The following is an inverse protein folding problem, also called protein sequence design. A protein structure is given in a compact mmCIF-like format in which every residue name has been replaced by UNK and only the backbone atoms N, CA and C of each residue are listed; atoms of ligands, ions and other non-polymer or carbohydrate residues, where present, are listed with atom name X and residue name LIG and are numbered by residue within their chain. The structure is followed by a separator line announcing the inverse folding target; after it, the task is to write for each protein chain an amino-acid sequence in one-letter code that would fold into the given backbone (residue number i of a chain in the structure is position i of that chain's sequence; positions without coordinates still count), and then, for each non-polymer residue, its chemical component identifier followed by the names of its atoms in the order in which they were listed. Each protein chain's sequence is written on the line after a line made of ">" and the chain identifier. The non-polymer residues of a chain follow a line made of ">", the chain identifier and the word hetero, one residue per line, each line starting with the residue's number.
data_IF_829946531861
#
_entry.id   IF_829946531861
#
_cell.length_a   1.000
_cell.length_b   1.000
_cell.length_c   1.000
_cell.angle_alpha   90.00
_cell.angle_beta   90.00
_cell.angle_gamma   90.00
#
_symmetry.space_group_name_H-M   'P 1'
#
loop_
_entity.id
_entity.type
_entity.pdbx_description
1 polymer ?
#
# COMPACT_ATOMS: atom_id res chain seq x y z
N UNK A 1 -54.87 -10.10 -37.39
CA UNK A 1 -54.79 -9.95 -36.17
C UNK A 1 -53.22 -10.50 -36.02
N UNK A 2 -53.05 -8.72 -36.03
CA UNK A 2 -51.54 -8.72 -34.73
C UNK A 2 -50.17 -9.44 -35.13
N UNK A 3 -49.32 -8.52 -35.54
CA UNK A 3 -47.85 -8.44 -35.55
C UNK A 3 -47.10 -8.64 -34.24
N UNK A 4 -46.70 -9.66 -34.04
CA UNK A 4 -46.05 -9.72 -32.91
C UNK A 4 -44.51 -10.25 -32.99
N UNK A 5 -43.82 -9.53 -34.08
CA UNK A 5 -42.16 -10.22 -33.97
C UNK A 5 -41.57 -8.61 -33.90
N UNK A 6 -41.40 -8.63 -32.88
CA UNK A 6 -40.15 -7.94 -31.85
C UNK A 6 -40.04 -8.19 -30.85
N UNK A 7 -38.35 -7.77 -29.81
CA UNK A 7 -38.41 -7.75 -28.48
C UNK A 7 -37.91 -9.31 -27.78
N UNK A 8 -36.94 -9.45 -27.92
CA UNK A 8 -36.08 -10.70 -27.06
C UNK A 8 -34.86 -10.36 -27.50
N UNK A 9 -33.88 -9.06 -27.41
CA UNK A 9 -32.73 -9.03 -27.71
C UNK A 9 -31.57 -7.81 -27.08
N UNK A 10 -32.70 -7.46 -25.88
CA UNK A 10 -31.68 -5.96 -25.35
C UNK A 10 -31.44 -5.60 -23.62
N UNK A 11 -31.24 -7.57 -23.11
CA UNK A 11 -31.18 -7.32 -21.57
C UNK A 11 -29.68 -8.30 -21.15
N UNK A 12 -28.99 -8.42 -22.03
CA UNK A 12 -27.62 -9.75 -22.09
C UNK A 12 -26.80 -8.66 -22.13
N UNK A 13 -27.09 -6.84 -22.17
CA UNK A 13 -25.21 -5.98 -22.22
C UNK A 13 -25.51 -5.28 -20.98
N UNK A 14 -26.15 -4.94 -20.20
CA UNK A 14 -25.97 -4.14 -19.26
C UNK A 14 -25.29 -4.33 -17.70
N UNK A 15 -25.04 -5.98 -17.65
CA UNK A 15 -24.46 -6.91 -16.63
C UNK A 15 -23.09 -6.79 -16.67
N UNK A 16 -22.54 -6.59 -18.08
CA UNK A 16 -21.04 -6.70 -18.55
C UNK A 16 -20.48 -5.55 -18.11
N UNK A 17 -21.00 -4.38 -18.14
CA UNK A 17 -20.58 -3.02 -18.16
C UNK A 17 -20.29 -2.55 -16.22
N UNK A 18 -21.34 -3.33 -15.32
CA UNK A 18 -21.02 -2.78 -14.46
C UNK A 18 -19.93 -3.41 -13.92
N UNK A 19 -19.76 -4.81 -13.96
CA UNK A 19 -18.71 -5.61 -13.49
C UNK A 19 -17.24 -5.06 -13.79
N UNK A 20 -17.75 -5.07 -15.11
CA UNK A 20 -15.92 -4.03 -15.98
C UNK A 20 -15.81 -3.00 -14.93
N UNK A 21 -16.94 -1.94 -14.44
CA UNK A 21 -16.70 -0.58 -13.81
C UNK A 21 -16.44 -1.02 -12.58
N UNK A 22 -16.84 -1.45 -11.81
CA UNK A 22 -16.44 -2.11 -10.38
C UNK A 22 -15.11 -2.95 -10.62
N UNK A 23 -14.75 -3.33 -10.89
CA UNK A 23 -13.63 -3.92 -11.35
C UNK A 23 -12.14 -3.14 -11.19
N UNK A 24 -12.17 -2.11 -12.69
CA UNK A 24 -11.60 -0.70 -12.87
C UNK A 24 -11.07 0.20 -11.73
N UNK A 25 -12.87 0.13 -11.07
CA UNK A 25 -12.61 1.14 -9.74
C UNK A 25 -11.50 0.61 -8.72
N UNK A 26 -11.73 -0.58 -8.20
CA UNK A 26 -11.30 -1.48 -7.41
C UNK A 26 -9.45 -1.51 -7.68
N UNK A 27 -9.71 -1.93 -8.94
CA UNK A 27 -7.94 -1.92 -9.14
C UNK A 27 -7.18 -0.30 -8.71
N UNK A 28 -8.08 0.73 -9.31
CA UNK A 28 -7.67 1.84 -8.72
C UNK A 28 -7.64 2.30 -7.11
N UNK A 29 -8.60 2.21 -6.73
CA UNK A 29 -8.60 1.88 -4.70
C UNK A 29 -7.29 1.43 -4.50
N UNK A 30 -6.95 -0.34 -5.23
CA UNK A 30 -5.91 -0.76 -4.96
C UNK A 30 -5.04 -0.16 -5.20
N UNK A 31 -4.54 0.35 -6.91
CA UNK A 31 -3.54 1.44 -6.60
C UNK A 31 -3.09 2.59 -6.16
N UNK A 32 -3.89 2.74 -5.83
CA UNK A 32 -3.92 4.40 -4.49
C UNK A 32 -3.57 3.94 -3.06
N UNK A 33 -3.98 2.57 -2.73
CA UNK A 33 -2.88 2.41 -0.96
C UNK A 33 -1.82 1.68 -1.79
N UNK A 34 -1.63 1.41 -2.83
CA UNK A 34 -0.03 0.64 -2.71
C UNK A 34 1.20 1.60 -2.86
N UNK A 35 0.62 2.57 -4.19
CA UNK A 35 1.28 3.68 -4.20
C UNK A 35 2.04 4.49 -2.70
N UNK A 36 0.94 4.17 -1.89
CA UNK A 36 1.10 4.90 -0.28
C UNK A 36 2.06 3.99 0.69
N UNK A 37 2.29 2.58 -0.25
CA UNK A 37 2.63 1.68 1.02
C UNK A 37 1.46 1.68 2.25
N UNK A 38 0.34 1.23 1.67
CA UNK A 38 -0.91 0.71 3.08
C UNK A 38 -1.32 -0.52 2.16
N UNK A 39 -0.97 -1.66 1.35
CA UNK A 39 -1.59 -2.80 1.05
C UNK A 39 -2.38 -3.76 1.94
N UNK A 40 -1.96 -3.33 3.33
CA UNK A 40 -2.38 -4.12 4.91
C UNK A 40 -4.36 -3.80 4.60
N UNK A 41 -4.25 -2.48 4.22
CA UNK A 41 -5.90 -1.36 4.53
C UNK A 41 -6.29 -1.21 3.02
N UNK A 42 -6.27 -1.92 2.59
CA UNK A 42 -6.80 -1.95 0.79
C UNK A 42 -8.01 -2.31 1.17
N UNK A 43 -9.49 -1.58 0.81
CA UNK A 43 -11.02 -2.05 1.15
C UNK A 43 -11.11 -3.43 0.58
N UNK A 44 -11.89 -4.43 1.40
CA UNK A 44 -12.07 -5.09 0.49
C UNK A 44 -13.11 -5.78 -0.53
N UNK A 45 -14.05 -4.78 -0.21
CA UNK A 45 -15.61 -4.79 -1.19
C UNK A 45 -16.25 -3.06 -1.24
N UNK A 46 -16.41 -2.23 -0.61
CA UNK A 46 -16.54 -1.12 -0.28
C UNK A 46 -15.45 -0.31 0.16
N UNK A 47 -15.48 1.55 -0.96
CA UNK A 47 -14.88 2.23 -0.29
C UNK A 47 -14.70 2.83 0.98
N UNK A 48 -13.56 3.00 2.11
CA UNK A 48 -13.54 3.40 3.14
C UNK A 48 -12.87 4.78 3.09
N UNK A 49 -14.31 5.78 3.80
CA UNK A 49 -13.81 7.15 3.78
C UNK A 49 -13.42 7.34 5.03
N UNK A 50 -12.95 6.47 6.11
CA UNK A 50 -11.71 6.85 7.40
C UNK A 50 -11.49 5.65 8.51
N UNK A 51 -10.11 5.36 8.04
CA UNK A 51 -9.78 4.40 9.01
C UNK A 51 -9.25 4.74 10.39
N UNK A 52 -9.67 4.34 11.61
CA UNK A 52 -8.57 4.68 12.28
C UNK A 52 -7.95 3.57 13.21
N UNK A 53 -6.69 3.39 13.05
CA UNK A 53 -6.00 2.10 13.76
C UNK A 53 -5.27 3.18 14.91
N UNK A 54 -5.39 1.52 16.08
CA UNK A 54 -4.59 1.45 17.20
C UNK A 54 -3.82 0.52 16.75
N UNK A 55 -2.16 1.27 17.55
CA UNK A 55 -0.65 0.21 17.10
C UNK A 55 -0.43 0.18 18.12
N UNK A 56 -0.63 -1.05 18.94
CA UNK A 56 0.45 -1.30 19.98
C UNK A 56 1.46 -2.15 20.07
N UNK A 57 2.65 -1.86 20.00
CA UNK A 57 3.53 -1.92 19.91
C UNK A 57 4.05 -2.79 20.80
N UNK A 58 4.37 -4.69 21.23
CA UNK A 58 4.40 -5.17 22.30
C UNK A 58 5.59 -4.80 22.53
N UNK A 59 6.73 -5.29 21.96
CA UNK A 59 7.98 -5.87 21.65
C UNK A 59 9.34 -4.62 20.99
N UNK A 60 10.48 -4.27 20.93
CA UNK A 60 11.46 -4.30 22.96
C UNK A 60 10.44 -3.68 23.82
N UNK A 61 9.63 -2.15 23.22
CA UNK A 61 9.28 -1.46 24.24
C UNK A 61 7.40 -1.42 24.18
N UNK A 62 7.09 -1.32 24.89
CA UNK A 62 5.63 -1.02 24.65
C UNK A 62 5.11 0.49 24.53
N UNK A 63 4.53 0.58 22.92
CA UNK A 63 4.47 1.66 22.82
C UNK A 63 2.89 1.57 22.18
N UNK A 64 2.10 2.64 22.19
CA UNK A 64 0.69 3.22 21.26
C UNK A 64 0.72 4.11 20.70
N UNK A 65 -0.15 4.32 19.57
CA UNK A 65 0.33 5.05 18.48
C UNK A 65 -1.33 4.78 17.89
N UNK A 66 -1.34 6.08 17.52
CA UNK A 66 -2.48 6.06 16.35
C UNK A 66 -1.96 6.37 14.55
N UNK A 67 -2.86 5.49 13.83
CA UNK A 67 -2.98 6.07 12.64
C UNK A 67 -3.77 6.65 12.02
N UNK A 68 -4.16 7.61 11.49
CA UNK A 68 -5.58 8.06 10.49
C UNK A 68 -5.63 7.69 9.04
N UNK A 69 -6.20 7.37 8.65
CA UNK A 69 -6.40 7.47 7.08
C UNK A 69 -7.86 7.74 6.53
N UNK A 70 -7.46 8.89 5.77
CA UNK A 70 -8.84 9.53 5.17
C UNK A 70 -8.70 9.23 3.73
N UNK A 71 -10.26 8.81 3.05
CA UNK A 71 -10.95 9.07 1.56
C UNK A 71 -11.35 9.57 1.80
N UNK A 72 -11.62 10.12 0.05
CA UNK A 72 -12.66 10.70 -0.90
C UNK A 72 -14.07 10.14 -0.77
N UNK A 73 -15.14 10.73 -1.41
CA UNK A 73 -16.22 9.45 -1.77
C UNK A 73 -15.75 8.30 -2.65
N UNK A 74 -14.66 8.32 -3.46
CA UNK A 74 -14.57 7.49 -4.46
C UNK A 74 -13.36 6.58 -3.17
N UNK A 75 -12.93 6.94 -2.76
CA UNK A 75 -11.70 5.27 -1.72
C UNK A 75 -10.64 5.50 -1.85
N UNK A 76 -10.44 7.04 -2.66
CA UNK A 76 -8.66 7.36 -2.61
C UNK A 76 -8.26 8.14 -1.65
N UNK A 77 -7.42 7.47 -0.65
CA UNK A 77 -7.06 8.49 0.19
C UNK A 77 -6.47 9.96 -0.06
N UNK A 78 -6.94 11.02 0.68
CA UNK A 78 -6.34 12.05 0.45
C UNK A 78 -5.53 12.95 1.83
N UNK A 79 -5.88 12.19 2.69
CA UNK A 79 -4.85 12.20 4.22
C UNK A 79 -4.57 11.16 4.75
N UNK A 80 -2.77 11.32 5.54
CA UNK A 80 -2.81 10.58 6.55
C UNK A 80 -2.38 10.63 7.57
N UNK A 81 -2.68 10.81 8.79
CA UNK A 81 -2.38 11.44 10.15
C UNK A 81 -1.67 10.29 11.09
N UNK A 82 -0.89 10.90 11.72
CA UNK A 82 -0.25 10.18 13.34
C UNK A 82 -0.20 10.52 14.70
N UNK A 83 -0.53 10.56 15.24
CA UNK A 83 -0.99 11.47 16.90
C UNK A 83 -1.29 12.57 16.28
N UNK A 84 -2.36 13.06 15.87
CA UNK A 84 -2.97 14.14 15.14
C UNK A 84 -1.84 14.96 14.44
N UNK A 85 -0.73 14.50 13.84
CA UNK A 85 0.24 15.01 12.98
C UNK A 85 -0.24 14.72 11.79
N UNK A 86 -0.29 15.52 10.52
CA UNK A 86 -0.29 14.94 8.99
C UNK A 86 1.18 14.40 8.64
N UNK A 87 0.81 13.32 8.16
CA UNK A 87 2.14 12.87 7.52
C UNK A 87 2.07 12.90 6.11
N UNK A 88 0.87 12.96 5.52
CA UNK A 88 0.39 12.99 4.20
C UNK A 88 -0.64 13.47 4.10
N UNK A 89 -0.46 14.14 2.50
CA UNK A 89 -2.07 15.27 2.15
C UNK A 89 -1.85 15.00 0.49
N UNK A 90 -3.13 14.42 -0.30
CA UNK A 90 -3.36 14.19 -1.64
C UNK A 90 -4.35 15.11 -1.74
N UNK A 91 -4.13 16.56 -2.90
CA UNK A 91 -4.87 17.19 -3.42
C UNK A 91 -4.96 16.41 -4.88
N UNK A 92 -6.12 15.82 -5.49
CA UNK A 92 -5.77 15.46 -6.52
C UNK A 92 -6.68 16.63 -7.84
N UNK A 93 -7.41 17.57 -7.40
CA UNK A 93 -7.68 18.24 -7.98
C UNK A 93 -6.64 19.73 -8.84
N UNK A 94 -5.86 19.93 -7.59
CA UNK A 94 -4.58 20.07 -7.80
C UNK A 94 -3.57 19.83 -8.04
N UNK A 95 -3.56 18.05 -8.16
CA UNK A 95 -2.73 17.64 -8.01
C UNK A 95 -1.39 17.60 -7.87
N UNK A 96 -1.33 17.41 -6.23
CA UNK A 96 -0.28 17.78 -5.35
C UNK A 96 -0.15 17.10 -4.14
N UNK A 97 1.06 16.54 -3.80
CA UNK A 97 1.18 15.95 -3.06
C UNK A 97 1.72 16.37 -1.82
N UNK A 98 1.46 16.24 -0.94
CA UNK A 98 1.96 17.42 0.85
C UNK A 98 2.60 16.26 1.20
N UNK A 99 3.64 16.02 1.27
CA UNK A 99 4.42 14.84 2.67
C UNK A 99 5.06 15.84 3.81
N UNK A 100 4.84 15.17 5.17
CA UNK A 100 6.01 15.95 6.38
C UNK A 100 6.91 15.17 6.49
N UNK A 101 8.08 16.19 5.73
CA UNK A 101 9.58 15.74 6.14
C UNK A 101 10.18 16.56 6.94
N UNK A 102 10.46 15.46 8.02
CA UNK A 102 11.35 15.95 9.54
C UNK A 102 10.52 17.12 9.96
N UNK A 103 9.24 17.25 9.88
CA UNK A 103 8.65 18.43 10.25
C UNK A 103 8.08 19.83 10.01
N UNK A 104 8.71 19.55 8.15
CA UNK A 104 8.32 20.72 7.25
C UNK A 104 7.57 20.11 6.15
N UNK A 105 6.37 20.01 5.56
CA UNK A 105 5.45 19.93 4.63
C UNK A 105 6.25 20.62 3.44
N UNK A 106 5.95 19.67 2.27
CA UNK A 106 7.21 19.82 0.92
C UNK A 106 6.04 19.26 0.28
N UNK A 107 5.87 19.91 -1.04
CA UNK A 107 4.83 19.81 -2.09
C UNK A 107 5.36 19.36 -2.99
N UNK A 108 4.91 18.32 -3.31
CA UNK A 108 5.28 17.70 -4.85
C UNK A 108 3.99 17.68 -6.10
N UNK A 109 4.33 17.99 -7.36
CA UNK A 109 3.58 17.64 -8.29
C UNK A 109 3.76 16.45 -8.58
N UNK A 110 2.08 16.05 -8.93
CA UNK A 110 2.02 14.50 -9.42
C UNK A 110 0.98 14.61 -10.52
N UNK A 111 1.28 13.55 -11.01
CA UNK A 111 0.81 13.06 -12.86
C UNK A 111 -0.06 12.22 -12.67
N UNK A 112 -0.89 12.13 -13.48
CA UNK A 112 -2.27 10.96 -13.66
C UNK A 112 -2.16 10.89 -14.93
N UNK A 113 -2.49 8.93 -14.96
CA UNK A 113 -3.04 8.65 -16.45
C UNK A 113 -4.42 9.22 -16.52
N UNK A 114 -4.96 8.99 -17.66
CA UNK A 114 -6.11 9.03 -17.83
C UNK A 114 -6.90 7.92 -16.87
N UNK A 115 -6.59 6.93 -16.48
CA UNK A 115 -7.47 6.07 -15.00
C UNK A 115 -7.82 6.77 -13.90
N UNK A 116 -6.54 8.04 -13.38
CA UNK A 116 -6.28 8.98 -12.17
C UNK A 116 -5.41 8.00 -11.31
N UNK A 117 -4.58 6.76 -12.26
CA UNK A 117 -3.51 6.31 -11.30
C UNK A 117 -2.27 7.65 -11.46
N UNK A 118 -1.44 7.62 -10.28
CA UNK A 118 -0.40 8.19 -10.39
C UNK A 118 1.05 7.84 -11.21
N UNK A 119 1.45 7.98 -12.24
CA UNK A 119 2.42 7.88 -13.23
C UNK A 119 3.77 8.19 -12.72
N UNK A 120 3.87 9.88 -12.17
CA UNK A 120 5.44 10.57 -11.86
C UNK A 120 4.95 11.24 -10.55
N UNK A 121 5.87 11.80 -9.84
CA UNK A 121 5.83 12.65 -8.94
C UNK A 121 7.10 13.40 -9.03
N UNK A 122 7.08 14.85 -9.13
CA UNK A 122 8.47 15.93 -9.17
C UNK A 122 8.15 16.63 -7.99
N UNK A 123 9.18 17.22 -7.87
CA UNK A 123 9.54 18.39 -6.65
C UNK A 123 9.63 19.46 -6.89
N UNK A 124 9.92 20.54 -6.13
CA UNK A 124 10.12 21.76 -6.51
C UNK A 124 10.33 22.67 -7.53
N UNK A 125 11.30 21.50 -8.10
CA UNK A 125 12.73 21.90 -9.07
C UNK A 125 11.70 21.28 -10.44
N UNK A 126 10.75 20.07 -10.71
CA UNK A 126 10.44 19.47 -11.69
C UNK A 126 11.02 18.69 -11.96
N UNK A 127 12.19 17.95 -11.31
CA UNK A 127 13.11 17.30 -11.04
C UNK A 127 11.89 15.47 -10.42
N UNK A 128 11.80 14.63 -11.42
CA UNK A 128 10.96 13.68 -11.18
C UNK A 128 11.49 12.75 -10.05
N UNK A 129 11.12 12.73 -8.65
CA UNK A 129 11.35 11.90 -7.97
C UNK A 129 10.69 10.38 -7.79
N UNK A 130 9.47 10.45 -8.52
CA UNK A 130 9.30 9.16 -8.32
C UNK A 130 8.22 8.78 -9.64
N UNK A 131 8.38 7.45 -10.51
CA UNK A 131 7.34 7.12 -11.50
C UNK A 131 7.28 5.66 -11.19
N UNK A 132 5.82 5.28 -12.27
CA UNK A 132 5.20 4.11 -11.63
C UNK A 132 4.60 3.26 -13.20
N UNK A 133 4.62 2.56 -13.02
CA UNK A 133 4.70 1.45 -14.59
C UNK A 133 2.97 0.36 -14.02
N UNK A 134 2.71 0.12 -15.27
CA UNK A 134 1.16 -0.36 -14.74
C UNK A 134 0.82 -1.58 -15.90
N UNK A 135 0.52 -2.40 -15.31
CA UNK A 135 -0.23 -3.80 -17.09
C UNK A 135 -1.27 -3.12 -17.95
N UNK A 136 -1.67 -3.71 -18.66
CA UNK A 136 -2.32 -3.88 -20.01
C UNK A 136 -3.40 -3.67 -18.93
N UNK A 137 -3.72 -4.03 -17.73
CA UNK A 137 -5.38 -4.03 -16.65
C UNK A 137 -5.35 -2.49 -15.95
N UNK A 138 -4.34 -1.80 -16.26
CA UNK A 138 -4.07 -0.37 -15.00
C UNK A 138 -3.45 -1.30 -13.66
N UNK A 139 -3.20 -2.68 -13.19
CA UNK A 139 -2.70 -2.91 -12.23
C UNK A 139 -1.14 -2.20 -11.83
N UNK A 140 -0.80 -1.95 -10.78
CA UNK A 140 0.75 -1.42 -10.36
C UNK A 140 1.28 -2.49 -10.45
N UNK A 141 3.17 -2.42 -11.86
CA UNK A 141 3.54 -3.47 -11.61
C UNK A 141 4.53 -3.50 -11.14
N UNK A 142 5.25 -2.36 -11.32
CA UNK A 142 6.29 -1.23 -10.64
C UNK A 142 6.29 0.25 -10.44
N UNK A 143 7.38 0.07 -9.02
CA UNK A 143 7.72 1.81 -8.85
C UNK A 143 9.25 2.12 -8.60
N UNK A 144 9.22 3.19 -9.31
CA UNK A 144 10.82 4.33 -8.80
C UNK A 144 10.42 4.84 -7.68
N UNK A 145 10.96 5.06 -6.47
CA UNK A 145 10.93 6.27 -5.57
C UNK A 145 12.14 6.77 -4.85
N UNK A 146 12.50 8.33 -5.29
CA UNK A 146 13.77 8.73 -5.02
C UNK A 146 13.61 9.60 -3.73
N UNK A 147 13.73 9.33 -2.61
CA UNK A 147 13.22 9.81 -1.39
C UNK A 147 14.34 10.11 -0.89
N UNK A 148 15.08 11.33 -0.03
CA UNK A 148 16.00 11.61 0.86
C UNK A 148 17.19 10.66 -0.21
N UNK A 149 17.40 11.00 -1.11
CA UNK A 149 18.75 10.37 -1.86
C UNK A 149 18.69 9.05 -1.90
N UNK A 150 17.61 8.22 -1.38
CA UNK A 150 17.55 7.16 -1.58
C UNK A 150 16.61 6.41 -3.00
N UNK A 151 16.99 5.31 -3.59
CA UNK A 151 16.31 4.72 -4.77
C UNK A 151 15.35 3.30 -3.97
N UNK A 152 13.97 3.25 -3.83
CA UNK A 152 13.38 2.73 -3.48
C UNK A 152 12.77 1.89 -4.80
N UNK A 153 12.70 0.83 -5.01
CA UNK A 153 12.54 0.06 -6.47
C UNK A 153 11.38 -1.08 -5.90
N UNK A 154 9.63 -1.08 -6.18
CA UNK A 154 8.92 -1.80 -5.93
C UNK A 154 8.48 -3.02 -7.27
N UNK A 155 8.42 -4.08 -6.95
CA UNK A 155 7.53 -4.61 -8.12
C UNK A 155 6.31 -5.46 -7.27
N UNK A 156 5.42 -5.40 -8.25
CA UNK A 156 4.08 -6.48 -7.42
C UNK A 156 3.61 -7.50 -8.22
N UNK A 157 3.39 -8.52 -7.84
CA UNK A 157 2.57 -9.50 -8.50
C UNK A 157 1.40 -9.77 -7.86
N UNK A 158 0.48 -10.04 -8.55
CA UNK A 158 -1.04 -10.79 -8.29
C UNK A 158 -1.42 -12.08 -8.91
N UNK A 159 -2.74 -12.55 -7.95
CA UNK A 159 -3.22 -13.61 -8.28
C UNK A 159 -4.32 -13.55 -9.41
N UNK A 160 -4.76 -14.33 -9.55
CA UNK A 160 -6.45 -14.10 -10.64
C UNK A 160 -7.37 -13.57 -10.47
N UNK A 161 -7.40 -13.03 -9.24
CA UNK A 161 -8.65 -12.36 -8.61
C UNK A 161 -8.27 -11.14 -8.22
N UNK A 162 -7.16 -10.72 -8.38
CA UNK A 162 -6.61 -9.11 -8.74
C UNK A 162 -5.75 -8.89 -7.22
N UNK A 163 -5.74 -9.65 -6.19
CA UNK A 163 -5.27 -9.65 -5.17
C UNK A 163 -3.91 -9.54 -5.17
N UNK A 164 -3.37 -8.73 -4.69
CA UNK A 164 -1.67 -8.37 -4.11
C UNK A 164 -1.09 -9.59 -3.71
N UNK A 165 -0.04 -10.58 -3.73
CA UNK A 165 0.02 -11.73 -3.18
C UNK A 165 1.69 -11.40 -3.02
N UNK A 166 2.14 -10.33 -4.10
CA UNK A 166 3.66 -10.21 -3.52
C UNK A 166 4.10 -8.86 -3.58
N UNK A 167 5.03 -8.26 -2.60
CA UNK A 167 5.64 -6.85 -3.39
C UNK A 167 6.84 -6.80 -2.42
N UNK A 168 7.92 -7.09 -3.61
CA UNK A 168 9.47 -6.49 -3.37
C UNK A 168 9.85 -5.62 -3.17
N UNK A 169 10.35 -5.00 -2.64
CA UNK A 169 11.15 -3.50 -2.78
C UNK A 169 12.78 -3.68 -2.44
N UNK A 170 13.51 -2.76 -3.48
CA UNK A 170 14.73 -2.66 -2.77
C UNK A 170 15.42 -1.26 -2.62
N UNK A 171 16.46 -1.17 -1.63
CA UNK A 171 16.84 0.24 -1.79
C UNK A 171 17.98 0.22 -2.33
N UNK A 172 18.49 0.94 -3.04
CA UNK A 172 19.79 1.55 -3.74
C UNK A 172 20.64 3.02 -3.56
N UNK A 173 21.30 2.73 -3.11
CA UNK A 173 22.18 4.29 -2.71
C UNK A 173 23.29 4.34 -3.77
N UNK A 174 23.63 5.38 -4.25
CA UNK A 174 24.69 6.00 -5.05
C UNK A 174 25.43 6.70 -4.65
N UNK A 175 26.76 5.97 -3.96
CA UNK A 175 27.61 6.84 -3.29
C UNK A 175 29.24 6.59 -4.36
N UNK A 176 29.78 7.58 -4.25
CA UNK A 176 31.20 8.10 -4.82
C UNK A 176 30.85 7.20 -6.56
N UNK A 177 29.85 7.28 -7.25
CA UNK A 177 29.37 6.88 -8.57
C UNK A 177 29.72 5.38 -8.51
N UNK A 178 28.84 4.46 -7.17
CA UNK A 178 29.09 3.28 -6.67
C UNK A 178 27.83 3.25 -6.76
N UNK A 179 27.00 2.20 -6.90
CA UNK A 179 25.66 1.62 -7.04
C UNK A 179 25.55 0.48 -5.88
N UNK A 180 24.70 0.76 -4.61
CA UNK A 180 24.88 -0.38 -3.55
C UNK A 180 23.53 -0.38 -3.37
N UNK A 181 23.23 -1.95 -2.76
CA UNK A 181 21.92 -2.11 -2.38
C UNK A 181 22.56 -2.23 -1.09
N UNK A 182 21.14 -1.57 -0.36
CA UNK A 182 20.92 -0.88 0.91
C UNK A 182 20.32 -1.86 2.34
N UNK A 183 18.94 -2.40 1.20
CA UNK A 183 17.81 -2.94 1.83
C UNK A 183 17.01 -3.85 0.76
N UNK A 184 16.34 -4.95 1.00
CA UNK A 184 15.64 -5.77 0.14
C UNK A 184 14.08 -6.45 1.38
N UNK A 185 13.65 -6.12 0.70
CA UNK A 185 12.06 -6.77 1.44
C UNK A 185 11.36 -7.53 0.78
N UNK A 186 10.53 -8.56 1.19
CA UNK A 186 9.70 -9.34 0.17
C UNK A 186 8.67 -9.30 1.50
N UNK A 187 7.10 -8.52 0.71
CA UNK A 187 6.06 -8.82 1.65
C UNK A 187 5.03 -10.03 0.50
N UNK A 188 4.76 -10.81 1.53
CA UNK A 188 3.69 -11.94 1.29
C UNK A 188 2.38 -11.82 1.36
N UNK A 189 1.30 -12.01 0.93
CA UNK A 189 0.20 -12.13 1.05
C UNK A 189 -0.69 -12.84 1.15
N UNK A 190 -1.74 -13.38 1.77
CA UNK A 190 -2.60 -14.72 1.59
C UNK A 190 -4.38 -14.31 1.93
N UNK A 191 -4.77 -14.79 1.12
CA UNK A 191 -6.32 -14.37 1.14
C UNK A 191 -6.98 -15.80 1.09
N UNK A 192 -8.39 -15.90 1.80
CA UNK A 192 -9.22 -16.50 1.90
C UNK A 192 -9.72 -17.28 0.51
N UNK A 193 -11.08 -17.80 0.75
CA UNK A 193 -11.83 -18.49 0.06
C UNK A 193 -12.85 -17.54 -0.53
N UNK A 194 -12.95 -16.49 0.37
CA UNK A 194 -14.04 -15.36 -0.04
C UNK A 194 -13.07 -14.23 -0.75
N UNK A 195 -11.38 -14.17 -0.92
CA UNK A 195 -10.86 -12.84 -1.11
C UNK A 195 -10.49 -12.06 0.20
N UNK A 196 -10.72 -12.37 1.36
CA UNK A 196 -9.99 -11.72 2.45
C UNK A 196 -8.78 -11.34 2.97
N UNK A 197 -8.03 -10.53 3.29
CA UNK A 197 -6.55 -10.97 3.55
C UNK A 197 -6.64 -11.70 4.93
N UNK A 198 -5.94 -12.57 5.25
CA UNK A 198 -6.01 -13.27 6.30
C UNK A 198 -4.29 -13.29 6.93
N UNK A 199 -3.37 -13.27 6.27
CA UNK A 199 -2.17 -13.34 6.74
C UNK A 199 -1.20 -12.35 5.78
N UNK A 200 -0.55 -12.29 6.50
CA UNK A 200 0.98 -11.38 5.60
C UNK A 200 2.50 -11.74 6.37
N UNK A 201 3.10 -11.89 5.54
CA UNK A 201 4.80 -11.90 5.86
C UNK A 201 6.01 -11.23 4.99
N UNK A 202 6.40 -10.47 6.04
CA UNK A 202 7.35 -9.67 5.44
C UNK A 202 8.77 -10.15 5.89
N UNK A 203 9.98 -10.06 4.94
CA UNK A 203 11.15 -10.75 5.39
C UNK A 203 11.72 -9.45 4.73
N UNK A 204 12.54 -9.03 5.87
CA UNK A 204 13.78 -7.95 5.49
C UNK A 204 15.22 -8.05 5.37
N UNK A 205 15.86 -7.79 4.64
CA UNK A 205 17.29 -8.09 4.47
C UNK A 205 17.83 -6.91 4.50
N UNK A 206 18.92 -6.99 5.13
CA UNK A 206 19.86 -5.63 5.26
C UNK A 206 21.46 -6.22 4.72
N UNK A 207 21.80 -5.95 3.82
CA UNK A 207 22.89 -6.63 2.42
C UNK A 207 24.09 -5.94 2.94
N UNK A 208 23.80 -4.77 3.79
CA UNK A 208 25.47 -4.32 4.67
C UNK A 208 25.94 -5.53 5.45
N UNK A 209 25.27 -5.59 6.14
CA UNK A 209 25.55 -6.87 7.10
C UNK A 209 26.45 -7.68 6.70
N UNK A 210 26.46 -8.26 4.55
CA UNK A 210 27.38 -9.36 4.15
C UNK A 210 28.62 -9.02 3.83
N UNK A 211 28.89 -7.92 4.23
CA UNK A 211 30.30 -7.29 2.71
C UNK A 211 31.30 -6.51 4.28
N UNK A 212 30.39 -5.98 5.15
CA UNK A 212 31.62 -4.63 5.87
C UNK A 212 31.34 -3.57 6.60
N UNK A 213 31.12 -3.84 8.09
CA UNK A 213 31.06 -2.15 8.99
C UNK A 213 29.78 -1.34 8.77
N UNK A 214 29.00 -2.00 9.76
CA UNK A 214 28.18 -0.94 10.62
C UNK A 214 28.09 -1.89 12.30
N UNK A 215 28.86 -0.87 13.48
CA UNK A 215 29.13 -1.46 14.42
C UNK A 215 27.33 -0.86 14.85
N UNK A 216 26.68 -2.13 15.12
CA UNK A 216 25.10 -2.12 15.47
C UNK A 216 25.63 -1.74 17.02
N UNK A 217 24.66 -1.11 18.17
CA UNK A 217 24.39 -1.44 19.33
C UNK A 217 24.35 -3.06 19.53
N UNK A 218 24.75 -3.62 20.76
CA UNK A 218 24.96 -4.81 21.04
C UNK A 218 23.58 -5.19 21.58
N UNK A 219 22.60 -4.91 21.04
CA UNK A 219 21.05 -5.54 21.17
C UNK A 219 19.98 -5.14 20.00
N UNK A 220 21.35 -5.25 18.90
CA UNK A 220 20.14 -5.49 17.45
C UNK A 220 20.94 -6.36 16.82
N UNK A 221 20.08 -7.56 17.13
CA UNK A 221 20.24 -8.84 16.55
C UNK A 221 21.34 -8.79 15.10
N UNK A 222 22.53 -9.10 14.91
CA UNK A 222 23.51 -9.30 14.09
C UNK A 222 22.58 -10.15 12.98
N UNK A 223 22.80 -9.51 11.70
CA UNK A 223 22.45 -10.28 10.50
C UNK A 223 21.85 -11.93 10.56
N UNK A 224 20.14 -12.08 10.24
CA UNK A 224 19.46 -12.56 9.73
C UNK A 224 18.57 -11.82 9.34
N UNK A 225 17.59 -11.69 8.28
CA UNK A 225 16.29 -11.72 8.04
C UNK A 225 14.81 -11.49 9.03
N UNK A 226 14.81 -10.51 9.53
CA UNK A 226 13.93 -9.66 10.02
C UNK A 226 12.66 -10.21 9.61
N UNK A 227 12.00 -11.43 9.84
CA UNK A 227 10.58 -11.90 9.66
C UNK A 227 9.22 -11.55 10.18
N UNK A 228 8.17 -10.48 9.73
CA UNK A 228 7.52 -10.43 10.87
C UNK A 228 6.32 -11.35 9.85
N UNK A 229 5.30 -11.88 10.61
CA UNK A 229 4.10 -12.43 10.38
C UNK A 229 2.76 -11.52 10.68
N UNK A 230 1.93 -11.30 10.74
CA UNK A 230 0.75 -10.48 10.51
C UNK A 230 -0.34 -11.45 10.35
N UNK A 231 -1.44 -11.70 11.30
CA UNK A 231 -2.51 -12.32 10.90
C UNK A 231 -3.61 -11.36 11.57
N UNK A 232 -4.58 -11.37 10.13
CA UNK A 232 -5.78 -10.84 10.07
C UNK A 232 -7.27 -11.42 10.67
N UNK A 233 -7.90 -10.91 11.41
CA UNK A 233 -9.03 -11.16 12.14
C UNK A 233 -10.52 -10.53 12.33
N UNK A 234 -11.32 -10.53 12.82
CA UNK A 234 -12.36 -10.14 12.87
C UNK A 234 -12.97 -9.14 11.84
N UNK A 235 -13.82 -9.73 10.70
CA UNK A 235 -13.92 -9.05 9.44
C UNK A 235 -15.31 -8.57 9.91
N UNK A 236 -15.80 -7.50 9.56
CA UNK A 236 -16.90 -6.66 8.97
C UNK A 236 -18.07 -7.15 8.47
N UNK A 237 -19.46 -6.71 8.09
CA UNK A 237 -20.51 -7.14 6.84
C UNK A 237 -19.54 -7.26 5.86
N UNK A 238 -18.25 -6.48 5.68
CA UNK A 238 -18.10 -5.90 4.02
C UNK A 238 -16.73 -6.61 3.92
N UNK A 239 -16.74 -7.65 4.63
CA UNK A 239 -14.91 -8.43 4.75
C UNK A 239 -13.94 -7.83 4.63
N UNK A 240 -13.56 -6.60 5.94
CA UNK A 240 -12.42 -5.77 6.16
C UNK A 240 -12.32 -6.27 7.34
N UNK A 241 -11.20 -6.47 7.53
CA UNK A 241 -10.37 -7.36 8.92
C UNK A 241 -10.61 -5.70 10.02
N UNK A 242 -10.78 -6.06 11.27
CA UNK A 242 -10.91 -5.03 12.45
C UNK A 242 -9.61 -5.14 13.60
N UNK A 243 -9.18 -6.55 13.83
CA UNK A 243 -7.86 -6.87 14.42
C UNK A 243 -6.81 -7.93 14.02
N UNK A 244 -5.91 -7.40 14.11
CA UNK A 244 -4.70 -8.34 13.55
C UNK A 244 -3.23 -7.98 14.74
N UNK A 245 -2.41 -9.32 14.47
CA UNK A 245 -1.93 -9.81 15.51
C UNK A 245 -0.25 -10.23 14.77
N UNK A 246 0.56 -9.25 14.85
CA UNK A 246 1.68 -9.52 14.40
C UNK A 246 3.05 -10.30 15.19
N UNK A 247 3.76 -11.31 14.32
CA UNK A 247 4.84 -11.55 15.47
C UNK A 247 6.06 -11.77 14.96
N UNK A 248 6.96 -12.07 15.59
CA UNK A 248 8.71 -11.61 14.89
C UNK A 248 8.77 -12.71 14.66
N UNK A 249 10.00 -13.03 14.12
CA UNK A 249 11.03 -14.69 13.78
C UNK A 249 11.35 -15.20 14.50
N UNK A 250 11.03 -15.13 15.90
CA UNK A 250 11.02 -16.01 16.80
C UNK A 250 9.58 -16.25 17.37
N UNK A 251 8.92 -15.80 16.65
CA UNK A 251 7.09 -16.54 17.06
C UNK A 251 6.84 -15.85 18.36
N UNK A 252 7.35 -14.29 18.95
CA UNK A 252 7.05 -13.67 20.03
C UNK A 252 5.74 -12.45 19.34
N UNK A 253 4.57 -12.20 19.80
CA UNK A 253 4.08 -11.14 19.55
C UNK A 253 4.78 -9.47 19.97
N UNK A 254 5.00 -9.32 18.49
CA UNK A 254 5.00 -7.89 18.43
C UNK A 254 4.42 -6.68 18.21
N UNK A 255 3.57 -7.09 17.56
CA UNK A 255 2.09 -5.44 17.43
C UNK A 255 1.11 -6.23 17.41
N UNK A 256 0.00 -5.61 18.14
CA UNK A 256 -1.37 -5.81 17.86
C UNK A 256 -1.94 -4.62 16.78
N UNK A 257 -3.01 -4.53 16.24
CA UNK A 257 -3.54 -3.23 15.82
C UNK A 257 -5.02 -3.63 15.65
N UNK A 258 -5.82 -2.52 15.93
CA UNK A 258 -7.27 -2.69 16.00
C UNK A 258 -7.58 -1.31 15.25
N UNK A 259 -8.81 -1.61 14.12
CA UNK A 259 -9.11 -0.90 13.46
C UNK A 259 -10.78 -0.53 13.65
N UNK A 260 -11.04 0.88 13.02
CA UNK A 260 -12.61 1.47 13.41
C UNK A 260 -12.51 1.64 11.59
N UNK A 261 -13.45 1.57 11.37
CA UNK A 261 -14.33 1.41 9.77
C UNK A 261 -15.08 2.64 9.91
N UNK A 262 -15.18 3.84 8.87
CA UNK A 262 -16.38 4.44 8.55
C UNK A 262 -16.60 4.19 7.09
N UNK A 263 -17.47 4.23 6.44
CA UNK A 263 -18.10 3.98 5.15
C UNK A 263 -18.60 5.00 4.03
#
# INVERSE_FOLDING_TARGET
>A
MKNLLLVVCCFFNFYAFASVDDERNHIRITNNYLFLLFPEYIPHSVPIKKQELLLKNIQPTSSVSNLEIYSDDNGLIIEESARDKKGLIMDYKMQVLTRNEKGTFVNYSVQFDDQKNVTEIKDSNQKITSYYKYDEQGKLISSNENVDGKNYIGTYLYDKNNNLIQHNEREIETIRSKTILTFLSTNLYYYDDENRLVSSISKQEDPLLNGKTASLPKDINESKYRTSTCYYSQYNEHGDWTFSQCFNGDSELDMSITRKLEY
#
